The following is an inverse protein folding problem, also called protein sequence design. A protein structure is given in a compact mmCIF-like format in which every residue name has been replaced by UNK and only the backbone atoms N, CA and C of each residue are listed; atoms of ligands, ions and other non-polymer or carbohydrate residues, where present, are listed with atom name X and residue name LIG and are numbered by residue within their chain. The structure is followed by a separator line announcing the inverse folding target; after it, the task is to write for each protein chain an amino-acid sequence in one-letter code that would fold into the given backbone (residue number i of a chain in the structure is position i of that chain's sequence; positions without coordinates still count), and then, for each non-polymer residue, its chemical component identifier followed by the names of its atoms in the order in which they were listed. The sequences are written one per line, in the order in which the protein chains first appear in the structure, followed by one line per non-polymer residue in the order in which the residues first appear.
data_IF_648921657868
#
_entry.id   IF_648921657868
#
_cell.length_a   1.000
_cell.length_b   1.000
_cell.length_c   1.000
_cell.angle_alpha   90.00
_cell.angle_beta   90.00
_cell.angle_gamma   90.00
#
_symmetry.space_group_name_H-M   'P 1'
#
loop_
_entity.id
_entity.type
_entity.pdbx_description
1 polymer ?
#
# COMPACT_ATOMS: atom_id res chain seq x y z
N UNK A 1 7.45 -0.57 -0.74
CA UNK A 1 8.56 0.54 -1.22
C UNK A 1 9.98 0.85 -1.19
N UNK A 2 9.77 1.79 -2.29
CA UNK A 2 10.89 2.54 -2.46
C UNK A 2 11.07 3.94 -2.73
N UNK A 3 11.98 4.88 -2.70
CA UNK A 3 12.06 5.80 -2.32
C UNK A 3 11.79 6.58 -4.27
N UNK A 4 12.95 5.71 -4.98
CA UNK A 4 12.69 5.88 -6.34
C UNK A 4 12.14 6.17 -6.87
N UNK A 5 10.54 5.73 -6.68
CA UNK A 5 9.09 5.22 -7.20
C UNK A 5 8.18 6.37 -6.43
N UNK A 6 8.55 7.41 -5.73
CA UNK A 6 7.65 8.11 -5.09
C UNK A 6 7.07 9.42 -6.24
N UNK A 7 6.07 9.72 -5.78
CA UNK A 7 5.31 9.93 -7.22
C UNK A 7 4.84 9.96 -8.84
N UNK A 8 5.63 8.45 -8.72
CA UNK A 8 4.90 7.28 -9.93
C UNK A 8 3.33 7.42 -9.78
N UNK A 9 3.06 7.49 -11.55
CA UNK A 9 1.26 6.85 -10.84
C UNK A 9 0.45 5.66 -10.29
N UNK A 10 1.12 5.27 -9.87
CA UNK A 10 0.97 4.17 -8.45
C UNK A 10 0.55 4.89 -7.68
N UNK A 11 1.77 5.51 -7.25
CA UNK A 11 2.21 6.42 -6.10
C UNK A 11 0.51 7.35 -5.53
N UNK A 12 0.29 8.05 -6.80
CA UNK A 12 -0.50 8.98 -7.05
C UNK A 12 -1.71 8.12 -7.00
N UNK A 13 -1.92 6.93 -7.32
CA UNK A 13 -3.27 6.34 -7.20
C UNK A 13 -3.24 5.77 -5.75
N UNK A 14 -2.38 5.30 -5.32
CA UNK A 14 -2.24 5.00 -3.74
C UNK A 14 -2.50 6.21 -2.82
N UNK A 15 -2.32 7.60 -2.75
CA UNK A 15 -2.32 8.92 -2.14
C UNK A 15 -3.73 8.82 -2.40
N UNK A 16 -4.63 9.03 -3.95
CA UNK A 16 -5.70 9.25 -4.12
C UNK A 16 -6.76 8.06 -3.26
N UNK A 17 -6.42 7.01 -3.20
CA UNK A 17 -7.46 5.61 -2.71
C UNK A 17 -7.25 6.00 -0.80
N UNK A 18 -5.75 6.63 -0.41
CA UNK A 18 -5.95 6.65 1.05
C UNK A 18 -6.57 8.20 1.36
N UNK A 19 -7.20 9.04 0.07
CA UNK A 19 -7.23 10.49 0.89
C UNK A 19 -9.02 9.83 0.52
N UNK A 20 -9.88 8.96 -0.12
CA UNK A 20 -10.71 8.54 0.04
C UNK A 20 -11.17 7.35 1.28
N UNK A 21 -10.59 6.55 1.53
CA UNK A 21 -10.48 6.18 2.42
C UNK A 21 -10.98 6.62 3.63
N UNK A 22 -10.22 8.07 3.67
CA UNK A 22 -10.33 8.73 5.60
C UNK A 22 -11.31 9.46 5.40
N UNK A 23 -12.68 9.17 4.36
CA UNK A 23 -13.84 9.58 4.72
C UNK A 23 -14.60 8.65 5.57
N UNK A 24 -13.90 7.05 5.42
CA UNK A 24 -14.62 6.49 5.78
C UNK A 24 -13.74 5.55 7.17
N UNK A 25 -12.81 5.83 7.32
CA UNK A 25 -11.79 5.51 8.62
C UNK A 25 -11.44 6.38 9.26
N UNK A 26 -11.80 6.64 10.59
CA UNK A 26 -11.02 7.98 11.11
C UNK A 26 -9.67 7.92 11.74
N UNK A 27 -9.14 6.53 11.84
CA UNK A 27 -7.49 6.51 11.90
C UNK A 27 -7.36 5.69 11.23
N UNK A 28 -6.43 6.32 10.24
CA UNK A 28 -5.48 5.13 8.94
C UNK A 28 -3.93 5.29 9.14
N UNK A 29 -3.51 4.44 9.62
CA UNK A 29 -1.85 4.63 9.40
C UNK A 29 -1.18 3.86 8.07
N UNK A 30 -0.20 3.91 7.98
CA UNK A 30 1.01 3.44 6.57
C UNK A 30 2.28 2.97 6.95
N UNK A 31 2.51 1.67 6.97
CA UNK A 31 3.56 1.45 7.16
C UNK A 31 4.40 1.03 5.14
N UNK A 32 4.89 1.92 4.76
CA UNK A 32 5.45 1.50 3.45
C UNK A 32 6.35 0.36 3.10
N UNK A 33 6.83 -0.31 4.78
CA UNK A 33 7.72 -1.65 4.10
C UNK A 33 8.82 -1.15 3.26
N UNK A 34 9.89 -0.28 3.57
CA UNK A 34 10.87 0.66 2.85
C UNK A 34 11.53 -0.30 2.19
N UNK A 35 12.28 -0.78 1.16
CA UNK A 35 13.37 -1.24 0.84
C UNK A 35 14.24 -0.67 0.11
N UNK A 36 15.66 -0.69 0.22
CA UNK A 36 16.77 0.11 -0.48
C UNK A 36 16.44 0.36 -1.73
N UNK A 37 17.04 1.14 -2.91
CA UNK A 37 16.34 1.90 -3.87
C UNK A 37 17.58 0.55 -4.88
N UNK A 38 17.15 0.05 -5.86
CA UNK A 38 18.06 -1.12 -6.98
C UNK A 38 18.50 0.24 -8.34
N UNK A 39 18.27 1.82 -8.31
CA UNK A 39 18.73 2.79 -9.07
C UNK A 39 17.86 2.15 -10.48
N UNK A 40 17.00 1.45 -10.32
CA UNK A 40 16.38 1.09 -11.97
C UNK A 40 15.93 2.25 -12.40
N UNK A 41 15.48 1.90 -14.01
CA UNK A 41 15.12 3.08 -14.76
C UNK A 41 13.14 3.04 -14.75
N UNK A 42 12.46 2.64 -13.74
CA UNK A 42 11.38 2.22 -13.78
C UNK A 42 10.63 3.84 -12.55
N UNK A 43 11.13 4.40 -12.20
CA UNK A 43 10.90 5.26 -11.11
C UNK A 43 10.87 6.91 -12.48
N UNK A 44 10.55 6.79 -13.50
CA UNK A 44 10.36 7.67 -14.83
C UNK A 44 8.70 7.97 -15.06
N UNK A 45 7.94 7.28 -14.12
CA UNK A 45 6.57 7.66 -14.64
C UNK A 45 6.00 8.48 -14.17
N UNK A 46 6.51 10.32 -14.15
CA UNK A 46 5.81 11.25 -13.51
C UNK A 46 5.50 11.96 -14.56
N UNK A 47 5.48 11.58 -16.14
CA UNK A 47 5.05 12.44 -17.08
C UNK A 47 3.72 12.84 -17.27
N UNK A 48 2.57 12.14 -16.05
CA UNK A 48 1.31 12.35 -16.12
C UNK A 48 1.30 13.67 -15.44
N UNK A 49 2.43 14.20 -14.58
CA UNK A 49 2.04 15.21 -13.33
C UNK A 49 2.53 16.73 -14.49
N UNK A 50 2.52 16.38 -15.88
CA UNK A 50 2.44 17.60 -16.94
C UNK A 50 1.52 17.03 -17.81
N UNK A 51 0.03 16.59 -17.81
CA UNK A 51 -0.55 16.76 -18.17
C UNK A 51 -1.93 17.20 -17.14
N UNK A 52 -2.40 18.46 -17.23
CA UNK A 52 -3.83 18.88 -16.32
C UNK A 52 -4.89 17.74 -16.41
N UNK A 53 -4.83 16.63 -17.55
CA UNK A 53 -6.02 16.38 -17.36
C UNK A 53 -6.36 15.01 -16.81
N UNK A 54 -5.05 14.75 -15.77
CA UNK A 54 -5.05 13.69 -15.37
C UNK A 54 -4.69 14.26 -13.49
N UNK A 55 -4.91 15.52 -13.30
CA UNK A 55 -5.19 16.01 -11.97
C UNK A 55 -6.49 15.66 -11.49
N UNK A 56 -6.87 14.56 -10.58
CA UNK A 56 -8.08 14.49 -9.86
C UNK A 56 -8.09 14.97 -8.49
N UNK A 57 -6.89 15.45 -7.81
CA UNK A 57 -7.16 16.25 -6.59
C UNK A 57 -6.07 17.00 -6.54
N UNK A 58 -6.39 18.29 -6.39
CA UNK A 58 -5.29 19.63 -6.71
C UNK A 58 -4.23 19.39 -5.74
N UNK A 59 -4.03 19.33 -4.49
CA UNK A 59 -3.52 19.04 -3.44
C UNK A 59 -2.47 18.21 -3.39
N UNK A 60 -2.84 16.88 -3.56
CA UNK A 60 -2.41 15.46 -4.01
C UNK A 60 -1.08 15.93 -5.13
N UNK A 61 -2.08 16.24 -6.47
CA UNK A 61 -1.56 16.48 -7.81
C UNK A 61 -0.40 17.52 -7.86
N UNK A 62 -0.51 18.31 -7.13
CA UNK A 62 0.49 19.81 -7.28
C UNK A 62 1.73 19.67 -6.38
N UNK A 63 1.24 18.66 -5.23
CA UNK A 63 2.27 18.69 -4.38
C UNK A 63 3.73 17.47 -5.13
N UNK A 64 2.69 16.60 -5.60
CA UNK A 64 3.82 15.21 -6.07
C UNK A 64 4.35 15.67 -7.52
N UNK A 65 3.37 16.77 -7.91
CA UNK A 65 4.48 17.89 -9.50
C UNK A 65 5.45 18.14 -8.53
N UNK A 66 5.71 19.67 -7.34
CA UNK A 66 6.69 20.20 -6.61
C UNK A 66 7.91 19.15 -6.56
N UNK A 67 7.37 18.00 -5.97
CA UNK A 67 8.67 16.87 -5.48
C UNK A 67 9.29 16.26 -6.63
N UNK A 68 8.23 16.50 -7.90
CA UNK A 68 9.46 15.91 -8.99
C UNK A 68 10.38 16.69 -9.79
N UNK A 69 9.58 18.32 -9.54
CA UNK A 69 10.79 19.49 -10.23
C UNK A 69 11.53 19.32 -9.28
N UNK A 70 11.63 19.58 -7.90
CA UNK A 70 12.48 19.90 -6.93
C UNK A 70 13.61 18.82 -6.78
N UNK A 71 13.22 17.50 -7.42
CA UNK A 71 14.18 15.97 -7.11
C UNK A 71 13.97 15.29 -6.05
N UNK A 72 13.04 16.07 -4.71
CA UNK A 72 12.32 15.52 -3.58
C UNK A 72 12.04 14.14 -3.28
N UNK A 73 12.15 13.49 -4.12
CA UNK A 73 11.61 11.56 -4.52
C UNK A 73 11.66 10.97 -3.51
N UNK A 74 11.40 11.35 -1.88
CA UNK A 74 11.17 10.28 -0.54
C UNK A 74 10.18 9.99 0.18
N UNK A 75 10.06 9.16 0.84
CA UNK A 75 8.61 8.71 1.28
C UNK A 75 8.33 9.78 2.63
N UNK A 76 9.56 10.71 3.22
CA UNK A 76 9.71 11.61 4.25
C UNK A 76 9.18 13.09 3.78
N UNK A 77 8.77 13.03 2.46
CA UNK A 77 8.23 14.23 2.07
C UNK A 77 6.91 14.08 1.90
N UNK A 78 6.55 12.76 1.53
CA UNK A 78 5.44 12.82 1.21
C UNK A 78 4.63 12.82 3.34
N UNK A 79 5.39 12.21 3.94
CA UNK A 79 5.21 12.03 5.87
C UNK A 79 4.95 13.70 6.07
N UNK A 80 5.78 14.49 5.57
CA UNK A 80 5.95 15.94 6.23
C UNK A 80 5.28 16.79 5.21
N UNK A 81 4.67 16.53 4.41
CA UNK A 81 3.93 17.24 3.43
C UNK A 81 2.51 16.83 3.62
N UNK A 82 1.86 16.22 4.57
CA UNK A 82 0.24 16.12 5.18
C UNK A 82 -0.58 15.94 3.96
N UNK A 83 -0.10 16.15 3.25
CA UNK A 83 -1.15 15.64 1.82
C UNK A 83 -2.34 14.35 1.67
N UNK A 84 -2.33 13.79 2.68
CA UNK A 84 -2.77 12.72 2.98
C UNK A 84 -3.29 12.50 4.36
N UNK A 85 -4.89 12.42 5.06
CA UNK A 85 -4.72 12.14 6.47
C UNK A 85 -4.59 10.93 7.25
N UNK A 86 -3.33 10.79 7.29
CA UNK A 86 -2.98 9.82 8.45
C UNK A 86 -2.19 10.03 9.33
N UNK A 87 -2.59 9.49 10.41
CA UNK A 87 -2.37 9.42 12.18
C UNK A 87 -0.41 9.01 12.16
N UNK A 88 0.26 7.65 11.60
CA UNK A 88 1.60 7.44 11.21
C UNK A 88 2.16 7.13 10.19
N UNK A 89 3.29 7.20 10.15
CA UNK A 89 4.09 6.15 9.46
C UNK A 89 4.92 5.40 9.88
N UNK A 90 4.81 4.19 9.34
CA UNK A 90 6.21 2.77 9.67
C UNK A 90 6.94 2.85 8.29
N UNK A 91 8.54 2.08 8.21
CA UNK A 91 9.28 2.14 7.30
C UNK A 91 9.21 0.78 6.94
N UNK A 92 9.12 -0.11 8.17
CA UNK A 92 8.52 -1.53 8.43
C UNK A 92 7.93 -2.22 9.47
N UNK A 93 7.25 -3.44 8.89
CA UNK A 93 6.39 -3.68 9.95
C UNK A 93 6.47 -4.13 10.78
N UNK A 94 7.56 -3.93 11.45
CA UNK A 94 8.40 -4.24 13.25
C UNK A 94 7.40 -3.03 13.68
N UNK A 95 7.88 -2.27 13.22
CA UNK A 95 7.28 -0.76 13.37
C UNK A 95 5.86 -0.26 13.93
N UNK A 96 5.06 -1.45 13.08
CA UNK A 96 3.73 -1.27 13.57
C UNK A 96 3.10 -1.78 15.29
N UNK A 97 2.73 -0.60 15.42
CA UNK A 97 1.84 -0.99 17.00
C UNK A 97 1.13 -2.06 17.05
N UNK A 98 1.48 -2.87 18.33
CA UNK A 98 0.29 -3.79 18.60
C UNK A 98 -0.79 -2.94 19.16
N UNK A 99 -2.04 -4.09 19.73
CA UNK A 99 -3.17 -3.23 20.47
C UNK A 99 -2.65 -3.00 22.01
N UNK A 100 -3.21 -1.67 22.76
CA UNK A 100 -4.63 -1.09 22.02
C UNK A 100 -4.58 -0.07 20.83
N UNK A 101 -3.03 0.24 20.10
CA UNK A 101 -2.60 1.21 19.65
C UNK A 101 -3.14 1.45 18.13
N UNK A 102 -3.28 -0.41 17.63
CA UNK A 102 -3.69 0.23 16.06
C UNK A 102 -4.56 0.91 15.71
N UNK A 103 -4.58 1.04 14.25
CA UNK A 103 -5.42 2.11 13.81
C UNK A 103 -6.74 1.64 13.26
N UNK A 104 -7.93 1.95 12.36
CA UNK A 104 -9.16 1.59 12.28
C UNK A 104 -8.76 0.59 10.77
N UNK A 105 -7.54 1.22 10.09
CA UNK A 105 -6.48 0.53 8.56
C UNK A 105 -5.84 0.75 9.02
N UNK A 106 -4.92 0.00 8.39
CA UNK A 106 -3.74 -0.26 8.42
C UNK A 106 -2.97 -0.22 6.57
N UNK A 107 -2.56 0.20 6.13
CA UNK A 107 -2.25 0.16 4.78
C UNK A 107 -0.28 -0.19 4.65
N UNK A 108 -0.59 -1.42 4.12
CA UNK A 108 0.94 -1.81 3.85
C UNK A 108 1.10 -1.71 2.49
N UNK A 109 2.37 -1.34 2.43
CA UNK A 109 3.12 -1.15 1.21
C UNK A 109 4.03 -1.81 0.62
N UNK A 110 4.50 -3.37 0.85
CA UNK A 110 5.35 -3.82 0.33
C UNK A 110 5.60 -3.46 -0.96
N UNK A 111 6.99 -3.86 -1.68
CA UNK A 111 7.26 -3.75 -2.68
C UNK A 111 6.87 -4.57 -4.02
N UNK A 112 6.74 -5.82 -3.58
CA UNK A 112 6.14 -6.69 -4.76
C UNK A 112 4.59 -7.36 -4.40
N UNK A 113 4.19 -6.83 -2.68
CA UNK A 113 2.89 -7.50 -2.24
C UNK A 113 2.63 -9.02 -1.65
N UNK A 114 1.78 -9.77 -1.36
CA UNK A 114 1.54 -10.31 -0.69
C UNK A 114 2.48 -11.36 -0.36
N UNK A 115 2.76 -12.19 0.28
CA UNK A 115 3.49 -13.71 0.57
C UNK A 115 3.11 -14.23 -0.78
N UNK A 116 4.39 -15.04 -1.18
CA UNK A 116 4.55 -16.42 -2.50
C UNK A 116 5.61 -17.10 -1.56
N UNK A 117 5.15 -18.47 -1.84
CA UNK A 117 5.50 -19.58 -1.76
C UNK A 117 6.69 -20.33 -2.04
N UNK A 118 8.02 -19.25 -2.63
CA UNK A 118 9.21 -19.20 -3.30
C UNK A 118 10.24 -18.42 -2.48
N UNK A 119 9.69 -17.71 -1.53
CA UNK A 119 10.49 -16.10 -0.84
C UNK A 119 9.61 -16.47 0.65
N UNK A 120 10.50 -17.59 1.37
CA UNK A 120 10.53 -17.74 2.87
C UNK A 120 11.05 -16.47 3.57
N UNK A 121 10.45 -16.10 4.83
CA UNK A 121 10.82 -15.14 5.47
C UNK A 121 12.17 -14.97 5.93
N UNK A 122 12.95 -15.60 5.76
CA UNK A 122 14.52 -15.28 6.24
C UNK A 122 15.42 -14.79 4.43
N UNK A 123 14.55 -14.87 3.50
CA UNK A 123 15.01 -14.66 2.45
C UNK A 123 15.59 -12.83 2.63
N UNK A 124 16.92 -12.63 1.88
CA UNK A 124 16.89 -11.49 1.86
C UNK A 124 15.77 -10.53 1.02
N UNK A 125 15.21 -11.24 0.20
CA UNK A 125 14.09 -10.69 -0.82
C UNK A 125 12.41 -10.66 0.22
N UNK A 126 12.78 -11.20 1.35
CA UNK A 126 11.45 -11.07 2.20
C UNK A 126 10.94 -9.79 2.41
N UNK A 127 11.64 -8.52 2.49
CA UNK A 127 11.29 -7.11 3.05
C UNK A 127 10.03 -7.10 1.44
N UNK A 128 10.40 -7.39 0.60
CA UNK A 128 9.50 -7.05 -0.43
C UNK A 128 8.16 -7.64 -0.07
N UNK A 129 8.23 -8.46 0.17
CA UNK A 129 6.51 -8.79 0.72
C UNK A 129 6.09 -9.14 1.99
N UNK A 130 4.79 -8.87 2.54
CA UNK A 130 4.12 -8.72 4.06
C UNK A 130 3.43 -10.06 3.95
N UNK A 131 3.75 -10.98 4.62
CA UNK A 131 3.22 -12.01 5.31
C UNK A 131 1.74 -12.10 5.83
N UNK A 132 1.31 -13.37 5.39
CA UNK A 132 -0.30 -13.86 6.02
C UNK A 132 0.42 -14.10 7.68
N UNK A 133 0.87 -14.20 8.06
CA UNK A 133 1.55 -14.33 9.67
C UNK A 133 2.00 -12.82 10.25
N UNK A 134 2.13 -11.90 9.24
CA UNK A 134 2.13 -10.43 9.60
C UNK A 134 0.51 -9.97 9.97
N UNK A 135 -0.14 -10.17 8.84
CA UNK A 135 -2.02 -9.49 8.43
C UNK A 135 -2.47 -10.16 9.72
N UNK A 136 -2.63 -11.44 9.83
CA UNK A 136 -3.08 -12.35 10.37
C UNK A 136 -4.03 -11.96 11.55
N UNK A 137 -2.65 -11.48 12.78
CA UNK A 137 -3.26 -10.66 14.11
C UNK A 137 -3.34 -9.55 14.09
N UNK A 138 -3.43 -8.53 13.26
CA UNK A 138 -3.68 -7.18 12.95
C UNK A 138 -5.36 -7.42 12.69
N UNK A 139 -5.32 -7.91 11.79
CA UNK A 139 -6.77 -8.37 11.71
C UNK A 139 -7.90 -8.92 12.70
N UNK A 140 -7.27 -9.63 13.31
CA UNK A 140 -8.00 -10.09 14.63
C UNK A 140 -8.12 -9.71 15.73
N UNK A 141 -7.25 -8.30 15.67
CA UNK A 141 -7.44 -7.32 16.72
C UNK A 141 -8.50 -6.07 15.97
N UNK A 142 -9.09 -6.12 15.45
CA UNK A 142 -9.94 -5.62 14.92
C UNK A 142 -9.62 -4.50 13.59
N UNK A 143 -8.43 -4.44 13.22
CA UNK A 143 -7.97 -3.38 12.19
C UNK A 143 -8.13 -4.40 11.35
N UNK A 144 -8.38 -3.13 10.33
CA UNK A 144 -8.79 -3.56 8.70
C UNK A 144 -7.74 -3.28 8.26
N UNK A 145 -6.61 -4.45 6.87
CA UNK A 145 -5.62 -4.10 6.12
C UNK A 145 -5.69 -3.61 4.54
N UNK A 146 -5.23 -2.84 4.34
CA UNK A 146 -5.16 -2.28 2.89
C UNK A 146 -3.53 -3.05 2.18
N UNK A 147 -3.84 -3.86 1.38
CA UNK A 147 -2.13 -4.31 0.63
C UNK A 147 -1.92 -3.83 -0.67
N UNK A 148 -1.14 -2.91 -0.91
CA UNK A 148 -0.65 -2.65 -2.20
C UNK A 148 0.07 -4.23 -3.07
N UNK A 149 -0.70 -4.51 -3.96
CA UNK A 149 0.00 -5.60 -4.56
C UNK A 149 0.35 -5.37 -6.49
N UNK A 150 1.45 -5.80 -6.75
CA UNK A 150 1.42 -6.01 -7.79
C UNK A 150 1.21 -7.39 -9.13
N UNK A 151 0.48 -6.73 -9.71
CA UNK A 151 0.18 -8.02 -10.72
C UNK A 151 1.03 -9.05 -11.01
N UNK A 152 1.02 -10.31 -10.87
CA UNK A 152 1.20 -11.35 -11.75
C UNK A 152 1.43 -11.06 -13.39
N UNK A 153 1.79 -11.38 -14.20
CA UNK A 153 1.68 -11.45 -15.66
C UNK A 153 0.63 -13.00 -16.12
N UNK A 154 -0.93 -12.82 -15.36
CA UNK A 154 -1.93 -13.73 -15.26
C UNK A 154 -3.02 -12.60 -15.68
N UNK A 155 -4.30 -13.49 -15.78
CA UNK A 155 -5.50 -13.05 -16.01
C UNK A 155 -6.44 -12.42 -14.42
N UNK A 156 -6.79 -11.40 -14.24
CA UNK A 156 -7.12 -10.59 -13.59
C UNK A 156 -8.02 -11.14 -12.82
N UNK A 157 -9.04 -11.81 -13.61
CA UNK A 157 -10.48 -12.49 -12.81
C UNK A 157 -9.91 -13.48 -11.84
N UNK A 158 -8.85 -14.59 -12.72
CA UNK A 158 -8.32 -15.76 -11.62
C UNK A 158 -7.39 -15.41 -10.39
N UNK A 159 -6.48 -14.30 -11.04
CA UNK A 159 -5.71 -13.84 -9.72
C UNK A 159 -6.26 -13.61 -8.89
N UNK A 160 -7.74 -12.83 -8.56
CA UNK A 160 -8.46 -12.11 -7.76
C UNK A 160 -9.10 -13.07 -7.09
N UNK A 161 -9.48 -14.13 -7.87
CA UNK A 161 -10.38 -15.34 -6.98
C UNK A 161 -9.33 -16.08 -6.28
N UNK A 162 -8.02 -16.51 -6.87
CA UNK A 162 -7.35 -17.36 -6.30
C UNK A 162 -6.74 -16.92 -4.98
N UNK A 163 -6.70 -15.03 -5.20
CA UNK A 163 -5.70 -14.37 -3.83
C UNK A 163 -7.14 -14.19 -2.46
N UNK A 164 -8.23 -14.29 -3.05
CA UNK A 164 -9.27 -14.59 -1.86
C UNK A 164 -9.52 -15.27 -1.49
N UNK A 165 -9.35 -16.31 -2.48
CA UNK A 165 -9.03 -17.93 -1.43
C UNK A 165 -8.08 -18.22 -0.78
N UNK A 166 -6.81 -17.37 -1.09
CA UNK A 166 -6.11 -17.99 -0.58
C UNK A 166 -5.74 -16.90 0.70
N UNK A 167 -6.41 -16.20 0.54
CA UNK A 167 -6.41 -14.85 2.08
C UNK A 167 -7.22 -15.89 3.13
N UNK A 168 -8.02 -16.25 2.32
CA UNK A 168 -9.43 -16.96 3.68
C UNK A 168 -8.76 -18.15 4.39
N UNK A 169 -8.31 -18.97 3.38
CA UNK A 169 -7.62 -20.00 3.93
C UNK A 169 -6.30 -19.75 5.06
N UNK A 170 -5.77 -18.44 4.78
CA UNK A 170 -4.31 -18.27 5.69
C UNK A 170 -4.87 -17.42 6.81
N UNK A 171 -5.81 -16.30 6.82
CA UNK A 171 -6.48 -15.64 7.92
C UNK A 171 -7.51 -16.14 8.39
N UNK A 172 -8.36 -16.38 7.99
CA UNK A 172 -9.73 -17.08 8.42
C UNK A 172 -10.79 -16.75 7.52
N UNK A 173 -11.60 -16.49 8.49
CA UNK A 173 -13.13 -15.40 7.83
C UNK A 173 -13.12 -14.17 7.65
N UNK A 174 -12.73 -13.63 6.53
CA UNK A 174 -12.57 -12.04 6.10
C UNK A 174 -13.20 -12.03 4.78
N UNK A 175 -13.83 -10.48 4.81
CA UNK A 175 -14.34 -10.00 3.40
C UNK A 175 -12.54 -9.75 3.16
N UNK A 176 -12.90 -10.00 1.77
CA UNK A 176 -11.53 -9.39 0.30
C UNK A 176 -12.43 -8.57 -0.73
N UNK A 177 -11.57 -7.04 -0.52
CA UNK A 177 -12.08 -6.14 -1.63
C UNK A 177 -10.92 -5.93 -2.57
N UNK A 178 -11.24 -6.80 -3.97
CA UNK A 178 -10.04 -5.84 -4.98
C UNK A 178 -10.38 -4.77 -5.69
N UNK A 179 -9.60 -3.63 -5.77
CA UNK A 179 -9.53 -1.97 -6.18
C UNK A 179 -8.43 -1.93 -7.23
N UNK A 180 -8.81 -2.44 -8.24
CA UNK A 180 -8.16 -2.57 -9.29
C UNK A 180 -7.55 -1.00 -9.87
N UNK A 181 -6.26 -0.66 -10.33
CA UNK A 181 -5.54 0.40 -10.59
C UNK A 181 -4.67 0.12 -11.84
N UNK A 182 -4.82 0.42 -12.83
CA UNK A 182 -3.66 -0.01 -13.69
C UNK A 182 -2.96 -1.49 -13.58
N UNK A 183 -1.63 -1.41 -13.34
CA UNK A 183 -0.86 -2.65 -13.30
C UNK A 183 -0.56 -2.81 -12.03
N UNK A 184 -1.43 -2.44 -10.87
CA UNK A 184 -1.73 -2.84 -9.28
C UNK A 184 -2.81 -3.22 -8.82
N UNK A 185 -2.86 -3.69 -7.81
CA UNK A 185 -4.12 -4.28 -7.17
C UNK A 185 -3.99 -3.55 -5.83
N UNK A 186 -5.30 -2.95 -4.90
CA UNK A 186 -5.21 -2.43 -3.38
C UNK A 186 -6.24 -4.04 -2.89
N UNK A 187 -5.74 -4.53 -2.24
CA UNK A 187 -6.20 -6.06 -1.60
C UNK A 187 -6.91 -5.28 -0.11
N UNK A 188 -8.30 -4.86 0.02
CA UNK A 188 -8.76 -4.70 1.35
C UNK A 188 -9.18 -6.10 2.03
N UNK A 189 -8.66 -6.28 3.21
CA UNK A 189 -8.93 -7.57 3.70
C UNK A 189 -9.49 -6.93 5.13
N UNK A 190 -11.15 -7.41 5.38
CA UNK A 190 -11.12 -6.68 6.74
C UNK A 190 -12.25 -7.89 7.32
N UNK A 191 -11.98 -7.25 8.74
CA UNK A 191 -12.35 -8.77 9.46
C UNK A 191 -14.04 -8.79 9.51
N UNK A 192 -14.61 -10.14 9.55
CA UNK A 192 -16.38 -10.06 9.24
C UNK A 192 -16.71 -10.35 10.62
N UNK A 193 -16.51 -10.22 11.76
CA UNK A 193 -16.40 -10.46 13.65
C UNK A 193 -17.27 -9.35 13.20
N UNK A 194 -18.85 -9.69 13.51
CA UNK A 194 -20.19 -8.78 13.64
C UNK A 194 -19.83 -7.46 14.46
N UNK A 195 -20.95 -6.44 13.91
CA UNK A 195 -21.80 -5.63 14.48
C UNK A 195 -22.55 -5.99 15.17
#
# INVERSE_FOLDING_TARGET
MKNQYVADINDYNKYLLLAGFSRIYDVIDVCWMLTADDYGRDGTKTIYLFDESKRKDTLIYDYLKGLVISGAKDVSAIENGKIIPVRNYYHKIQEVPTPPDLPGLLFLDPDNGLEVKSIPLNSPKSERYVYYSDIKPIIKQGCDVLVYQHYPRVNRGEYHLYRTQEIKSRIGDVSVRHISMGMVDFILIHNLTDD
#
